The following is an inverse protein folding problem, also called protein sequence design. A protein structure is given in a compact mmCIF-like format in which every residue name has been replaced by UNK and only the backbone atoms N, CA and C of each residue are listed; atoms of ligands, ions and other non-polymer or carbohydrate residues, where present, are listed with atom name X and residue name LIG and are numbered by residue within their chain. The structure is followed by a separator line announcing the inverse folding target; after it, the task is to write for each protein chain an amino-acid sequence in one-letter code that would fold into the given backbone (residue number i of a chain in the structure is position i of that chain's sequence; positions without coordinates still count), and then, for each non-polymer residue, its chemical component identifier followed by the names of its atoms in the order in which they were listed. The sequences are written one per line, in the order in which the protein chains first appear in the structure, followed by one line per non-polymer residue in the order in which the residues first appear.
data_IF_939745580901
#
_entry.id   IF_939745580901
#
_cell.length_a   1.000
_cell.length_b   1.000
_cell.length_c   1.000
_cell.angle_alpha   90.00
_cell.angle_beta   90.00
_cell.angle_gamma   90.00
#
_symmetry.space_group_name_H-M   'P 1'
#
loop_
_entity.id
_entity.type
_entity.pdbx_description
1 polymer ?
#
# COMPACT_ATOMS: atom_id res chain seq x y z
N UNK A 1 31.60 -6.58 -5.30
CA UNK A 1 31.88 -6.82 -6.11
C UNK A 1 30.08 -6.89 -7.30
N UNK A 2 29.96 -5.62 -7.81
CA UNK A 2 28.64 -5.56 -7.99
C UNK A 2 27.95 -6.10 -9.27
N UNK A 3 26.89 -5.96 -9.20
CA UNK A 3 26.27 -7.06 -10.62
C UNK A 3 24.91 -6.44 -10.32
N UNK A 4 24.99 -4.72 -11.01
CA UNK A 4 23.89 -4.91 -12.27
C UNK A 4 22.87 -5.45 -13.27
N UNK A 5 21.92 -5.97 -13.32
CA UNK A 5 21.26 -6.71 -14.32
C UNK A 5 19.96 -6.44 -14.33
N UNK A 6 19.35 -6.14 -15.16
CA UNK A 6 19.35 -5.70 -16.25
C UNK A 6 18.02 -4.39 -16.66
N UNK A 7 18.67 -3.20 -17.63
CA UNK A 7 17.37 -3.01 -18.52
C UNK A 7 16.83 -3.41 -19.69
N UNK A 8 15.88 -3.73 -20.10
CA UNK A 8 15.69 -4.17 -21.38
C UNK A 8 14.67 -3.03 -21.43
N UNK A 9 15.53 -2.34 -22.49
CA UNK A 9 15.21 -1.77 -23.89
C UNK A 9 14.18 -2.04 -24.68
N UNK A 10 12.83 -1.62 -24.92
CA UNK A 10 12.22 -1.84 -26.16
C UNK A 10 11.62 -0.16 -25.92
N UNK A 11 11.35 0.05 -27.64
CA UNK A 11 11.40 1.05 -28.25
C UNK A 11 9.90 1.51 -28.42
N UNK A 12 10.03 2.95 -28.20
CA UNK A 12 8.92 3.56 -28.95
C UNK A 12 7.56 3.81 -29.66
N UNK A 13 6.53 4.16 -29.27
CA UNK A 13 5.84 5.45 -29.69
C UNK A 13 4.20 5.48 -29.29
N UNK A 14 4.22 7.34 -29.77
CA UNK A 14 3.34 7.92 -29.72
C UNK A 14 2.39 8.63 -28.52
N UNK A 15 2.74 9.85 -28.19
CA UNK A 15 1.66 10.89 -28.30
C UNK A 15 0.40 10.52 -27.60
N UNK A 16 -0.23 11.33 -26.73
CA UNK A 16 -1.33 11.83 -26.06
C UNK A 16 -1.75 12.58 -25.05
N UNK A 17 -1.94 13.60 -25.70
CA UNK A 17 -2.29 14.82 -24.73
C UNK A 17 -3.36 14.63 -23.51
N UNK A 18 -3.30 14.43 -22.34
CA UNK A 18 -4.41 14.91 -21.18
C UNK A 18 -3.53 15.51 -20.41
N UNK A 19 -4.07 16.48 -19.52
CA UNK A 19 -4.84 17.54 -19.03
C UNK A 19 -5.16 17.70 -17.72
N UNK A 20 -4.63 19.09 -17.53
CA UNK A 20 -4.92 19.42 -16.22
C UNK A 20 -6.28 19.61 -15.34
N UNK A 21 -6.83 18.81 -14.49
CA UNK A 21 -7.66 18.99 -14.37
C UNK A 21 -7.33 19.22 -12.54
N UNK A 22 -7.46 20.91 -12.10
CA UNK A 22 -7.85 20.79 -10.13
C UNK A 22 -9.05 20.37 -9.61
N UNK A 23 -9.50 19.40 -8.54
CA UNK A 23 -10.25 19.97 -7.72
C UNK A 23 -9.98 20.20 -6.59
N UNK A 24 -9.80 21.13 -5.74
CA UNK A 24 -9.26 21.73 -4.52
C UNK A 24 -11.15 21.12 -3.81
N UNK A 25 -11.04 20.28 -3.03
CA UNK A 25 -12.28 20.39 -2.42
C UNK A 25 -12.14 20.29 -0.73
N UNK A 26 -11.83 21.47 0.17
CA UNK A 26 -11.81 22.02 1.34
C UNK A 26 -13.43 21.39 2.25
N UNK A 27 -12.94 20.54 3.20
CA UNK A 27 -14.24 20.00 4.22
C UNK A 27 -13.50 20.75 5.56
N UNK A 28 -13.82 22.00 6.10
CA UNK A 28 -13.77 22.26 7.55
C UNK A 28 -14.69 21.09 8.03
N UNK A 29 -14.28 20.34 9.05
CA UNK A 29 -14.56 19.76 10.28
C UNK A 29 -14.17 20.18 11.36
N UNK A 30 -15.17 20.84 12.07
CA UNK A 30 -15.91 21.32 13.44
C UNK A 30 -15.96 20.46 14.65
N UNK A 31 -15.03 20.00 15.23
CA UNK A 31 -15.98 19.10 16.44
C UNK A 31 -16.27 19.68 17.19
N UNK A 32 -17.60 19.36 17.54
CA UNK A 32 -18.15 19.71 19.01
C UNK A 32 -17.60 18.24 19.54
N UNK A 33 -17.33 18.93 21.20
CA UNK A 33 -17.14 17.84 22.42
C UNK A 33 -18.38 17.35 23.32
N UNK A 34 -18.80 15.96 23.83
CA UNK A 34 -19.48 15.59 24.16
C UNK A 34 -18.97 14.36 25.01
N UNK A 35 -18.87 14.60 26.66
CA UNK A 35 -18.43 13.41 27.26
C UNK A 35 -19.11 13.17 28.36
N UNK A 36 -19.58 11.94 28.49
CA UNK A 36 -20.18 11.28 29.53
C UNK A 36 -19.71 9.68 30.03
N UNK A 37 -19.50 9.00 30.86
CA UNK A 37 -19.20 8.02 31.59
C UNK A 37 -19.89 6.79 31.91
N UNK A 38 -19.36 5.78 31.98
CA UNK A 38 -19.66 4.66 33.19
C UNK A 38 -20.03 3.12 32.60
N UNK A 39 -20.28 1.74 32.68
CA UNK A 39 -19.98 1.41 34.50
C UNK A 39 -19.88 -0.14 33.68
N UNK A 40 -18.99 -0.65 34.50
CA UNK A 40 -18.27 -2.37 34.62
C UNK A 40 -18.76 -3.51 34.50
N UNK A 41 -18.00 -4.90 34.50
CA UNK A 41 -18.18 -5.77 34.60
C UNK A 41 -17.75 -7.03 34.37
N UNK A 42 -16.98 -8.60 35.24
CA UNK A 42 -16.57 -9.03 34.48
C UNK A 42 -16.85 -10.49 34.05
N UNK A 43 -16.09 -11.40 33.57
CA UNK A 43 -16.29 -12.84 33.48
C UNK A 43 -15.68 -13.81 32.75
N UNK A 44 -14.81 -14.79 32.66
CA UNK A 44 -14.71 -16.17 32.44
C UNK A 44 -13.56 -16.31 31.51
N UNK A 45 -12.78 -17.30 31.93
CA UNK A 45 -11.04 -17.64 31.31
C UNK A 45 -11.95 -19.21 30.62
N UNK A 46 -11.31 -19.53 29.89
CA UNK A 46 -11.09 -20.35 29.03
C UNK A 46 -10.19 -21.12 27.61
N UNK A 47 -8.97 -21.36 27.99
CA UNK A 47 -7.80 -21.97 27.07
C UNK A 47 -8.60 -22.60 26.25
N UNK A 48 -7.59 -23.10 25.04
CA UNK A 48 -6.32 -23.40 24.71
C UNK A 48 -5.89 -23.09 23.00
N UNK A 49 -4.28 -22.82 23.05
CA UNK A 49 -3.62 -23.45 22.19
C UNK A 49 -3.38 -23.95 20.72
N UNK A 50 -2.97 -22.85 19.73
CA UNK A 50 -2.07 -23.72 19.25
C UNK A 50 -1.22 -22.21 18.02
N UNK A 51 0.02 -22.05 17.95
CA UNK A 51 0.57 -21.93 17.13
C UNK A 51 0.59 -20.96 15.61
N UNK A 52 1.02 -19.88 15.69
CA UNK A 52 2.40 -19.31 14.51
C UNK A 52 2.97 -18.22 14.83
N UNK A 53 4.12 -18.13 14.85
CA UNK A 53 4.68 -16.71 15.26
C UNK A 53 4.58 -15.74 14.65
N UNK A 54 4.54 -14.53 15.57
CA UNK A 54 4.95 -13.04 15.28
C UNK A 54 4.11 -12.39 14.13
N UNK A 55 3.21 -12.01 14.30
CA UNK A 55 2.36 -10.90 13.33
C UNK A 55 2.95 -9.68 14.05
N UNK A 56 3.71 -9.01 13.62
CA UNK A 56 4.19 -7.62 13.95
C UNK A 56 4.12 -7.11 12.93
N UNK A 57 2.54 -6.81 11.78
CA UNK A 57 2.93 -6.55 10.98
C UNK A 57 1.34 -5.25 10.99
N UNK A 58 1.76 -4.62 11.73
CA UNK A 58 0.32 -3.02 11.92
C UNK A 58 0.86 -2.35 10.85
N UNK A 59 -0.31 -2.93 10.37
CA UNK A 59 -1.23 -2.75 9.03
C UNK A 59 -0.75 -2.08 7.40
N UNK A 60 -0.07 -2.91 6.61
CA UNK A 60 -0.08 -2.45 5.32
C UNK A 60 -1.74 -1.67 4.65
N UNK A 61 -1.47 -0.75 3.11
CA UNK A 61 -2.07 -0.35 2.65
C UNK A 61 -3.26 -1.33 2.46
N UNK A 62 -4.54 -1.52 3.04
CA UNK A 62 -5.56 -2.67 3.11
C UNK A 62 -6.83 -1.81 3.37
N UNK A 63 -7.88 -2.55 2.19
CA UNK A 63 -9.31 -1.71 2.17
C UNK A 63 -10.04 -1.93 1.15
N UNK A 64 -11.01 -1.23 1.34
CA UNK A 64 -12.16 -1.37 -0.24
C UNK A 64 -12.57 0.92 -0.62
N UNK A 65 -11.70 0.55 -1.66
CA UNK A 65 -11.84 2.28 -2.24
C UNK A 65 -12.48 1.86 -3.62
N UNK A 66 -14.06 2.43 -3.84
CA UNK A 66 -14.29 2.50 -5.36
C UNK A 66 -14.86 0.74 -5.07
N UNK A 67 -14.70 0.31 -6.70
CA UNK A 67 -14.52 -1.06 -6.71
C UNK A 67 -13.50 -1.80 -6.49
N UNK A 68 -12.83 -1.49 -5.47
CA UNK A 68 -11.25 -2.53 -5.78
C UNK A 68 -11.21 -2.97 -3.71
N UNK A 69 -10.75 -3.45 -3.87
CA UNK A 69 -10.57 -4.26 -2.45
C UNK A 69 -8.99 -4.67 -2.47
N UNK A 70 -8.42 -4.01 -1.60
CA UNK A 70 -6.97 -3.92 -1.59
C UNK A 70 -6.47 -4.64 -0.47
N UNK A 71 -5.79 -5.22 -0.51
CA UNK A 71 -4.34 -5.72 0.85
C UNK A 71 -3.06 -6.60 0.84
N UNK A 72 -3.13 -6.22 1.66
CA UNK A 72 -1.31 -6.65 2.05
C UNK A 72 -1.70 -8.05 2.98
N UNK A 73 -1.42 -9.10 2.25
CA UNK A 73 -1.40 -10.16 2.71
C UNK A 73 -0.57 -10.80 3.43
N UNK A 74 0.63 -10.47 2.85
CA UNK A 74 2.21 -11.10 3.54
C UNK A 74 3.34 -9.77 3.18
N UNK A 75 3.74 -10.11 4.83
CA UNK A 75 5.20 -9.11 4.77
C UNK A 75 6.47 -10.44 5.06
N UNK A 76 7.30 -10.78 4.40
CA UNK A 76 8.33 -11.32 5.01
C UNK A 76 9.80 -10.74 4.92
N UNK A 77 10.49 -10.99 5.65
CA UNK A 77 12.30 -10.12 6.05
C UNK A 77 12.65 -11.15 4.98
N UNK A 78 13.84 -10.24 4.19
CA UNK A 78 14.59 -11.00 2.97
C UNK A 78 15.60 -10.61 3.48
N UNK A 79 16.50 -9.32 4.42
CA UNK A 79 17.50 -8.94 4.49
C UNK A 79 17.74 -8.41 5.65
N UNK A 80 18.33 -7.27 5.13
CA UNK A 80 17.97 -6.27 6.99
C UNK A 80 17.41 -5.08 6.43
N UNK A 81 17.60 -4.22 5.22
CA UNK A 81 16.72 -3.27 4.50
C UNK A 81 15.33 -3.80 3.53
N UNK A 82 15.54 -5.27 3.53
CA UNK A 82 14.87 -6.06 2.42
C UNK A 82 13.48 -6.77 3.21
N UNK A 83 12.55 -6.55 2.31
CA UNK A 83 10.73 -7.26 2.77
C UNK A 83 10.35 -7.06 1.46
N UNK A 84 9.85 -8.82 1.43
CA UNK A 84 9.00 -9.70 0.45
C UNK A 84 7.48 -8.84 0.94
N UNK A 85 6.81 -8.60 0.29
CA UNK A 85 5.29 -8.26 0.26
C UNK A 85 4.22 -8.40 -0.88
N UNK A 86 3.63 -9.60 -0.55
CA UNK A 86 2.66 -10.01 -1.06
C UNK A 86 1.39 -9.83 -1.35
N UNK A 87 0.97 -8.59 -1.73
CA UNK A 87 -0.45 -8.12 -1.91
C UNK A 87 -2.16 -8.99 -2.63
N UNK A 88 -2.48 -8.12 -2.53
CA UNK A 88 -4.19 -8.64 -2.96
C UNK A 88 -5.12 -7.41 -3.80
N UNK A 89 -5.45 -7.90 -5.03
CA UNK A 89 -6.56 -6.48 -5.52
C UNK A 89 -7.63 -7.33 -6.33
N UNK A 90 -8.73 -7.15 -5.53
CA UNK A 90 -10.06 -7.94 -6.20
C UNK A 90 -10.97 -6.46 -6.77
N UNK A 91 -11.01 -6.96 -7.80
CA UNK A 91 -12.48 -6.38 -8.22
C UNK A 91 -13.68 -6.23 -7.66
N UNK A 92 -14.30 -5.74 -6.23
CA UNK A 92 -15.99 -6.18 -6.08
C UNK A 92 -16.42 -5.17 -6.54
N UNK A 93 -16.51 -4.58 -7.66
CA UNK A 93 -17.62 -3.77 -8.63
C UNK A 93 -18.27 -5.10 -9.94
N UNK A 94 -19.26 -4.78 -10.23
CA UNK A 94 -20.03 -5.08 -11.19
C UNK A 94 -19.75 -5.72 -12.20
N UNK A 95 -18.78 -4.42 -13.16
CA UNK A 95 -18.08 -4.24 -14.03
C UNK A 95 -16.94 -4.80 -14.53
N UNK A 96 -16.13 -5.11 -15.74
CA UNK A 96 -14.72 -5.48 -16.02
C UNK A 96 -13.78 -4.05 -15.97
N UNK A 97 -12.95 -3.93 -14.88
CA UNK A 97 -11.84 -3.22 -15.02
C UNK A 97 -10.94 -3.25 -16.04
N UNK A 98 -10.67 -2.21 -17.13
CA UNK A 98 -9.39 -1.89 -18.22
C UNK A 98 -8.27 -1.19 -17.71
N UNK A 99 -7.64 -2.04 -18.49
CA UNK A 99 -5.97 -1.31 -18.18
C UNK A 99 -5.84 -0.73 -17.17
N UNK A 100 -5.96 -1.67 -16.03
CA UNK A 100 -5.53 -1.72 -14.52
C UNK A 100 -4.05 -1.72 -14.02
N UNK A 101 -3.81 -0.68 -13.51
CA UNK A 101 -2.45 -0.70 -13.43
C UNK A 101 -2.25 -0.23 -11.93
N UNK A 102 -1.14 -0.62 -10.99
CA UNK A 102 -1.15 -0.44 -9.55
C UNK A 102 0.06 -0.15 -9.47
N UNK A 103 0.25 1.29 -8.72
CA UNK A 103 1.58 2.01 -8.42
C UNK A 103 1.49 1.95 -6.82
N UNK A 104 2.75 1.45 -6.30
CA UNK A 104 3.37 2.07 -5.25
C UNK A 104 4.47 2.62 -5.01
N UNK A 105 4.01 3.92 -3.92
CA UNK A 105 5.46 4.58 -3.88
C UNK A 105 5.49 4.28 -2.21
N UNK A 106 6.70 4.64 -1.90
CA UNK A 106 7.18 4.64 -0.30
C UNK A 106 7.85 6.06 0.21
N UNK A 107 7.32 6.75 0.71
CA UNK A 107 7.97 7.68 1.35
C UNK A 107 8.24 7.49 3.30
N UNK A 108 9.41 8.76 3.25
CA UNK A 108 10.20 9.17 4.83
C UNK A 108 9.67 10.84 4.50
N UNK A 109 8.83 11.40 5.55
CA UNK A 109 8.15 12.66 4.86
C UNK A 109 8.26 13.01 3.76
N UNK A 110 8.72 13.68 2.98
CA UNK A 110 8.36 14.11 1.40
C UNK A 110 9.56 13.68 0.52
N UNK A 111 10.42 13.12 0.91
CA UNK A 111 11.64 11.86 0.16
C UNK A 111 11.00 10.95 -0.43
N UNK A 112 11.28 10.07 -1.34
CA UNK A 112 10.52 8.75 -1.98
C UNK A 112 11.76 8.06 -1.97
N UNK A 113 11.61 7.07 -0.90
CA UNK A 113 12.72 6.02 -1.09
C UNK A 113 12.19 5.21 -1.66
N UNK A 114 11.39 4.39 -2.51
CA UNK A 114 10.93 3.25 -3.10
C UNK A 114 9.86 3.84 -4.15
N UNK A 115 9.63 2.91 -5.71
CA UNK A 115 8.40 2.91 -6.18
C UNK A 115 8.57 1.84 -7.26
N UNK A 116 7.02 0.96 -7.36
CA UNK A 116 6.64 0.35 -7.76
C UNK A 116 5.46 0.30 -9.08
N UNK A 117 5.22 -0.02 -10.24
CA UNK A 117 4.46 0.03 -10.89
C UNK A 117 4.26 -1.01 -11.91
N UNK A 118 2.81 -1.99 -11.69
CA UNK A 118 2.08 -3.34 -11.60
C UNK A 118 1.39 -2.88 -12.69
N UNK A 119 1.25 -3.85 -13.94
CA UNK A 119 0.08 -3.56 -15.17
C UNK A 119 -0.28 -4.80 -15.07
N UNK A 120 -1.79 -4.74 -14.61
CA UNK A 120 -2.75 -6.03 -14.05
C UNK A 120 -3.52 -6.18 -15.60
N UNK A 121 -3.65 -5.34 -16.17
CA UNK A 121 -4.81 -5.23 -17.68
C UNK A 121 -6.06 -5.45 -17.24
N UNK A 122 -6.56 -6.33 -17.61
CA UNK A 122 -7.86 -6.87 -17.29
C UNK A 122 -7.93 -7.75 -15.83
N UNK A 123 -9.37 -6.84 -15.17
CA UNK A 123 -9.42 -7.35 -14.20
C UNK A 123 -11.80 -7.60 -14.07
N UNK A 124 -12.05 -8.57 -14.50
CA UNK A 124 -13.27 -9.42 -14.25
C UNK A 124 -13.84 -8.69 -12.69
N UNK A 125 -15.18 -8.46 -12.77
CA UNK A 125 -15.98 -9.05 -11.55
C UNK A 125 -15.86 -10.05 -10.73
N UNK A 126 -15.92 -9.07 -9.45
CA UNK A 126 -15.09 -10.51 -8.12
C UNK A 126 -13.76 -11.03 -8.63
N UNK A 127 -12.92 -11.32 -9.82
CA UNK A 127 -11.75 -11.52 -9.90
C UNK A 127 -10.31 -10.41 -8.92
N UNK A 128 -9.53 -11.84 -8.41
CA UNK A 128 -8.54 -11.85 -7.76
C UNK A 128 -7.32 -11.33 -8.05
N UNK A 129 -6.35 -10.51 -8.38
CA UNK A 129 -5.01 -10.30 -8.66
C UNK A 129 -4.31 -10.72 -7.34
N UNK A 130 -2.62 -11.33 -7.66
CA UNK A 130 -1.68 -11.46 -6.58
C UNK A 130 -0.52 -10.94 -7.07
N UNK A 131 0.39 -10.27 -6.32
CA UNK A 131 1.28 -10.48 -6.91
C UNK A 131 2.47 -10.27 -5.93
N UNK A 132 3.73 -10.47 -5.75
CA UNK A 132 4.76 -10.55 -4.50
C UNK A 132 5.99 -9.70 -5.07
N UNK A 133 6.03 -8.40 -4.42
CA UNK A 133 7.09 -7.72 -4.97
C UNK A 133 8.63 -7.21 -3.81
N UNK A 134 9.67 -7.29 -3.94
CA UNK A 134 10.65 -7.10 -3.11
C UNK A 134 10.87 -5.57 -3.25
N UNK A 135 10.71 -5.25 -1.92
CA UNK A 135 11.13 -3.86 -1.48
C UNK A 135 12.19 -3.72 -1.03
N UNK A 136 13.53 -3.37 -1.60
CA UNK A 136 14.59 -3.33 -0.74
C UNK A 136 14.91 -1.82 -1.01
N UNK A 137 15.35 -1.37 0.25
CA UNK A 137 16.18 -0.09 0.62
C UNK A 137 17.49 -0.29 0.51
N UNK A 138 18.17 1.20 0.22
CA UNK A 138 19.84 1.26 0.51
C UNK A 138 20.19 1.45 1.50
N UNK A 139 21.18 1.24 2.15
CA UNK A 139 21.85 1.53 3.24
C UNK A 139 21.61 3.09 3.35
N UNK A 140 21.66 4.14 2.69
CA UNK A 140 21.32 5.36 2.61
C UNK A 140 20.06 5.86 3.15
N UNK A 141 18.98 5.07 2.35
CA UNK A 141 17.55 5.48 2.40
C UNK A 141 17.13 4.53 3.65
N UNK A 142 17.50 3.69 4.30
CA UNK A 142 17.47 2.76 5.26
C UNK A 142 18.14 3.69 6.73
N UNK A 143 18.99 4.94 6.65
CA UNK A 143 19.74 6.09 7.34
C UNK A 143 18.35 7.06 7.30
N UNK A 144 17.92 7.02 6.08
CA UNK A 144 16.88 8.40 6.04
C UNK A 144 15.74 7.92 6.59
N UNK A 145 15.33 6.91 6.59
CA UNK A 145 14.20 6.34 7.60
C UNK A 145 14.19 6.30 9.09
N UNK A 146 15.67 6.12 9.64
CA UNK A 146 15.75 5.71 10.66
C UNK A 146 15.91 7.76 11.46
N UNK A 147 16.71 8.51 10.45
CA UNK A 147 17.17 9.48 10.99
C UNK A 147 15.64 10.26 11.33
N UNK A 148 14.48 9.85 10.22
CA UNK A 148 13.15 10.66 10.30
C UNK A 148 11.63 9.65 11.68
N UNK A 149 12.93 9.07 12.54
CA UNK A 149 12.20 8.32 13.60
C UNK A 149 11.61 7.08 12.78
N UNK A 150 11.89 6.68 12.08
CA UNK A 150 10.98 4.88 11.68
C UNK A 150 9.82 5.28 10.58
N UNK A 151 9.24 6.84 10.38
CA UNK A 151 8.29 6.49 10.07
C UNK A 151 8.08 6.66 8.25
N UNK A 152 7.39 6.09 7.70
CA UNK A 152 7.12 5.66 6.15
C UNK A 152 5.83 6.10 6.28
N UNK A 153 5.30 6.42 4.83
CA UNK A 153 4.51 6.82 4.14
C UNK A 153 3.87 6.09 2.95
N UNK A 154 3.32 4.97 2.77
CA UNK A 154 2.88 4.18 1.45
C UNK A 154 1.46 4.30 1.26
N UNK A 155 1.67 4.81 -0.65
CA UNK A 155 0.75 5.09 -1.47
C UNK A 155 0.47 4.47 -2.33
N UNK A 156 -0.32 3.49 -2.31
CA UNK A 156 -0.82 3.27 -3.20
C UNK A 156 -2.10 3.45 -4.28
N UNK A 157 -1.72 3.95 -5.89
CA UNK A 157 -2.68 4.17 -6.86
C UNK A 157 -3.20 2.72 -7.69
N UNK A 158 -4.43 2.80 -7.82
CA UNK A 158 -5.44 1.73 -8.83
C UNK A 158 -5.76 3.03 -10.11
N UNK A 159 -4.75 2.34 -10.99
CA UNK A 159 -6.00 3.08 -12.12
C UNK A 159 -6.40 2.22 -13.21
N UNK A 160 -7.14 2.59 -13.94
CA UNK A 160 -8.10 2.03 -14.56
C UNK A 160 -8.51 3.07 -15.88
N UNK A 161 -9.19 2.21 -17.14
CA UNK A 161 -9.30 3.39 -18.23
C UNK A 161 -10.89 4.07 -17.69
N UNK A 162 -11.46 4.31 -16.66
CA UNK A 162 -12.75 4.84 -16.20
C UNK A 162 -12.13 5.63 -15.02
N UNK A 163 -11.36 4.96 -13.94
CA UNK A 163 -11.10 5.75 -12.79
C UNK A 163 -9.78 5.53 -12.23
N UNK A 164 -9.12 6.23 -11.31
CA UNK A 164 -7.86 6.05 -10.41
C UNK A 164 -8.17 6.35 -8.93
N UNK A 165 -7.77 5.37 -7.87
CA UNK A 165 -8.55 5.65 -6.50
C UNK A 165 -6.75 5.32 -5.68
N UNK A 166 -6.57 5.85 -4.71
CA UNK A 166 -5.78 6.12 -3.96
C UNK A 166 -5.79 5.76 -2.41
N UNK A 167 -4.51 4.98 -1.92
CA UNK A 167 -4.74 3.95 -0.88
C UNK A 167 -3.61 4.70 -0.07
N UNK A 168 -3.81 5.63 1.16
CA UNK A 168 -2.61 6.17 1.62
C UNK A 168 -2.31 5.61 3.20
N UNK A 169 -0.98 5.22 3.30
CA UNK A 169 -0.82 4.36 5.20
C UNK A 169 0.43 5.22 5.62
N UNK A 170 0.54 5.80 6.58
CA UNK A 170 1.31 5.69 7.54
C UNK A 170 1.80 4.54 8.36
N UNK A 171 2.95 4.06 8.75
CA UNK A 171 3.95 3.58 8.95
C UNK A 171 4.99 3.76 9.98
N UNK A 172 5.37 3.31 11.45
CA UNK A 172 6.71 3.18 11.86
C UNK A 172 7.08 1.92 12.40
N UNK A 173 8.36 1.91 11.39
CA UNK A 173 9.28 0.90 11.13
C UNK A 173 10.32 1.07 11.88
N UNK A 174 10.19 1.57 13.53
CA UNK A 174 11.68 1.49 14.85
C UNK A 174 11.25 -0.25 14.86
N UNK A 175 12.69 -0.63 15.12
CA UNK A 175 12.76 -1.99 15.60
C UNK A 175 13.33 -1.79 17.16
#
# INVERSE_FOLDING_TARGET
MARYVGLSRRALAAVGVVGLFFVALGLAFSFGVVDVPGSGGPGGAGGANESTAGVDARTAPAGRVGQYDFDVVRVRTCGFACRNVTTRLTNVGNDTAQDVTVRTRIYTGDELLWQDRERVGYLPPNETYRDTVTVELSYVEAGTVKAHGGNITIVTTISSAEAEYTFAQHRDVTD
#
